data_IF_700014899047
#
_entry.id   IF_700014899047
#
_cell.length_a   1.000
_cell.length_b   1.000
_cell.length_c   1.000
_cell.angle_alpha   90.00
_cell.angle_beta   90.00
_cell.angle_gamma   90.00
#
_symmetry.space_group_name_H-M   'P 1'
#
loop_
_entity.id
_entity.type
_entity.pdbx_description
1 polymer ?
#
# COMPACT_ATOMS: atom_id res chain seq x y z
N UNK A 1 70.60 -155.98 35.16
CA UNK A 1 70.18 -154.71 34.50
C UNK A 1 68.67 -154.00 34.63
N UNK A 2 68.00 -154.70 35.15
CA UNK A 2 66.37 -154.03 35.31
C UNK A 2 66.34 -152.62 36.02
N UNK A 3 67.39 -152.65 36.92
CA UNK A 3 66.86 -151.84 38.27
C UNK A 3 66.70 -150.50 37.55
N UNK A 4 68.06 -150.26 36.30
CA UNK A 4 68.20 -148.76 35.72
C UNK A 4 67.48 -147.77 34.84
N UNK A 5 66.51 -148.88 34.26
CA UNK A 5 65.61 -148.42 33.19
C UNK A 5 64.16 -148.21 33.91
N UNK A 6 63.57 -148.49 35.32
CA UNK A 6 62.84 -148.56 35.71
C UNK A 6 62.54 -147.23 37.15
N UNK A 7 64.58 -146.47 37.10
CA UNK A 7 64.24 -145.23 38.15
C UNK A 7 64.61 -143.96 36.62
N UNK A 8 65.15 -144.40 35.30
CA UNK A 8 64.91 -143.83 34.40
C UNK A 8 63.14 -143.08 33.76
N UNK A 9 62.83 -144.30 33.81
CA UNK A 9 61.10 -144.04 33.65
C UNK A 9 60.32 -142.93 34.41
N UNK A 10 60.60 -143.41 36.03
CA UNK A 10 60.09 -142.63 36.59
C UNK A 10 60.59 -141.42 37.06
N UNK A 11 61.97 -141.59 36.74
CA UNK A 11 62.29 -139.81 36.52
C UNK A 11 61.54 -138.74 34.99
N UNK A 12 61.13 -139.42 34.14
CA UNK A 12 60.45 -139.25 33.20
C UNK A 12 58.99 -138.92 33.05
N UNK A 13 58.63 -139.75 34.29
CA UNK A 13 56.82 -139.78 34.57
C UNK A 13 56.72 -138.31 35.49
N UNK A 14 57.65 -138.20 36.28
CA UNK A 14 57.48 -137.41 37.14
C UNK A 14 58.10 -136.29 36.96
N UNK A 15 59.04 -135.76 35.67
CA UNK A 15 59.13 -134.76 34.97
C UNK A 15 57.78 -133.91 34.04
N UNK A 16 56.97 -135.11 33.52
CA UNK A 16 55.93 -134.73 32.41
C UNK A 16 55.06 -134.37 33.97
N UNK A 17 54.63 -135.40 35.07
CA UNK A 17 54.08 -134.83 35.93
C UNK A 17 54.06 -133.15 36.35
N UNK A 18 55.20 -133.11 37.00
CA UNK A 18 55.55 -131.89 37.15
C UNK A 18 55.52 -130.51 35.68
N UNK A 19 55.70 -130.74 34.57
CA UNK A 19 55.33 -129.86 33.18
C UNK A 19 53.58 -129.78 33.17
N UNK A 20 53.15 -130.68 33.08
CA UNK A 20 51.45 -130.67 33.31
C UNK A 20 51.02 -130.12 34.57
N UNK A 21 51.47 -130.49 35.87
CA UNK A 21 51.17 -129.67 36.70
C UNK A 21 51.19 -127.60 36.43
N UNK A 22 52.33 -127.66 35.80
CA UNK A 22 52.69 -126.27 35.72
C UNK A 22 51.64 -125.22 35.02
N UNK A 23 51.78 -126.53 33.77
CA UNK A 23 50.78 -125.95 32.92
C UNK A 23 49.29 -126.12 33.32
N UNK A 24 48.90 -126.88 33.51
CA UNK A 24 47.12 -126.72 34.97
C UNK A 24 47.42 -125.49 35.70
N UNK A 25 48.65 -124.98 36.54
CA UNK A 25 48.49 -123.83 37.27
C UNK A 25 48.31 -122.46 36.51
N UNK A 26 48.92 -123.10 35.32
CA UNK A 26 49.30 -121.31 34.61
C UNK A 26 47.57 -121.27 33.48
N UNK A 27 46.96 -122.58 33.33
CA UNK A 27 46.08 -122.60 32.93
C UNK A 27 44.60 -121.78 33.41
N UNK A 28 44.66 -122.44 34.96
CA UNK A 28 44.04 -122.18 36.22
C UNK A 28 44.04 -120.29 36.46
N UNK A 29 45.61 -120.11 36.37
CA UNK A 29 45.98 -118.58 36.74
C UNK A 29 44.84 -117.80 35.33
N UNK A 30 45.15 -118.25 33.99
CA UNK A 30 44.86 -117.68 33.06
C UNK A 30 42.95 -117.60 33.16
N UNK A 31 42.11 -118.57 33.68
CA UNK A 31 40.79 -118.57 33.61
C UNK A 31 40.41 -117.59 34.80
N UNK A 32 41.06 -117.35 35.99
CA UNK A 32 40.67 -116.59 37.03
C UNK A 32 41.22 -114.96 36.08
N UNK A 33 42.02 -114.94 35.53
CA UNK A 33 42.46 -113.67 34.79
C UNK A 33 40.84 -113.28 33.76
N UNK A 34 40.69 -114.12 33.07
CA UNK A 34 39.81 -114.24 32.11
C UNK A 34 38.27 -114.48 32.87
N UNK A 35 38.02 -114.66 33.77
CA UNK A 35 36.58 -114.45 34.96
C UNK A 35 36.85 -113.21 35.34
N UNK A 36 37.58 -112.79 35.72
CA UNK A 36 38.18 -111.31 36.45
C UNK A 36 37.75 -110.56 35.46
N UNK A 37 37.86 -110.52 33.77
CA UNK A 37 38.00 -109.59 33.26
C UNK A 37 36.35 -109.97 32.36
N UNK A 38 35.68 -111.06 32.49
CA UNK A 38 34.27 -111.26 32.44
C UNK A 38 33.94 -110.26 33.35
N UNK A 39 33.64 -110.27 35.09
CA UNK A 39 32.95 -109.98 36.19
C UNK A 39 33.07 -108.28 35.98
N UNK A 40 34.22 -107.76 35.88
CA UNK A 40 34.60 -106.40 35.12
C UNK A 40 34.23 -105.96 33.82
N UNK A 41 33.92 -106.41 32.85
CA UNK A 41 33.01 -106.64 31.39
C UNK A 41 31.31 -106.36 31.54
N UNK A 42 31.14 -107.06 32.59
CA UNK A 42 29.78 -107.62 33.75
C UNK A 42 28.98 -106.08 34.11
N UNK A 43 30.18 -105.74 35.10
CA UNK A 43 29.48 -104.82 36.19
C UNK A 43 29.60 -103.37 34.85
N UNK A 44 30.67 -103.47 34.05
CA UNK A 44 30.63 -101.92 33.34
C UNK A 44 29.62 -102.12 32.47
N UNK A 45 28.63 -102.88 31.75
CA UNK A 45 27.75 -103.16 31.41
C UNK A 45 26.51 -102.87 32.23
N UNK A 46 26.63 -103.33 33.18
CA UNK A 46 25.26 -102.73 33.82
C UNK A 46 25.53 -101.13 34.49
N UNK A 47 26.28 -100.69 34.38
CA UNK A 47 26.70 -99.30 34.66
C UNK A 47 26.01 -98.49 33.31
N UNK A 48 26.58 -99.02 32.46
CA UNK A 48 26.79 -98.42 30.80
C UNK A 48 24.89 -98.62 30.87
N UNK A 49 24.26 -99.68 30.62
CA UNK A 49 22.15 -100.39 31.00
C UNK A 49 21.91 -98.78 32.38
N UNK A 50 22.26 -98.34 33.45
CA UNK A 50 21.90 -97.86 33.78
C UNK A 50 21.77 -96.42 33.66
N UNK A 51 23.45 -95.80 33.18
CA UNK A 51 23.25 -94.63 32.58
C UNK A 51 22.04 -94.16 31.21
N UNK A 52 22.13 -95.74 30.39
CA UNK A 52 21.24 -95.65 29.27
C UNK A 52 19.77 -95.20 30.37
N UNK A 53 19.41 -96.05 30.91
CA UNK A 53 17.86 -96.21 31.82
C UNK A 53 17.84 -94.18 32.21
N UNK A 54 18.77 -93.63 32.79
CA UNK A 54 18.79 -92.66 33.18
C UNK A 54 19.11 -91.42 32.35
N UNK A 55 19.66 -91.36 30.56
CA UNK A 55 19.72 -90.98 29.85
C UNK A 55 17.90 -90.77 29.39
N UNK A 56 17.53 -92.07 29.58
CA UNK A 56 15.95 -91.77 28.94
C UNK A 56 15.11 -91.57 29.62
N UNK A 57 15.47 -91.18 30.65
CA UNK A 57 14.15 -90.85 31.75
C UNK A 57 14.46 -89.26 31.18
N UNK A 58 15.60 -88.64 31.08
CA UNK A 58 15.72 -87.28 31.19
C UNK A 58 15.42 -86.74 29.75
N UNK A 59 15.18 -87.61 28.67
CA UNK A 59 14.94 -87.56 27.41
C UNK A 59 13.37 -87.21 27.41
N UNK A 60 12.98 -88.15 28.16
CA UNK A 60 11.17 -88.49 28.72
C UNK A 60 10.77 -86.93 29.25
N UNK A 61 11.50 -86.77 30.37
CA UNK A 61 11.32 -85.51 30.99
C UNK A 61 11.23 -84.26 29.81
N UNK A 62 11.98 -84.38 29.38
CA UNK A 62 12.33 -83.17 28.51
C UNK A 62 11.35 -82.75 27.21
N UNK A 63 10.94 -84.20 26.82
CA UNK A 63 10.12 -84.61 26.19
C UNK A 63 9.04 -83.99 26.64
N UNK A 64 8.51 -84.25 27.42
CA UNK A 64 7.20 -83.65 28.41
C UNK A 64 7.03 -82.01 28.30
N UNK A 65 8.55 -81.42 28.61
CA UNK A 65 8.13 -80.58 29.39
C UNK A 65 8.40 -79.48 27.35
N UNK A 66 8.53 -79.87 26.44
CA UNK A 66 8.52 -79.13 25.23
C UNK A 66 7.40 -79.14 24.46
N UNK A 67 6.49 -80.30 25.02
CA UNK A 67 5.25 -80.35 24.98
C UNK A 67 4.55 -79.63 25.70
N UNK A 68 5.08 -79.28 27.55
CA UNK A 68 4.20 -78.18 27.67
C UNK A 68 4.09 -77.45 27.00
N UNK A 69 5.61 -76.55 26.83
CA UNK A 69 6.31 -75.85 26.32
C UNK A 69 5.11 -75.16 25.07
N UNK A 70 5.13 -76.18 24.12
CA UNK A 70 4.35 -76.21 22.98
C UNK A 70 2.82 -75.79 22.67
N UNK A 71 2.06 -76.48 23.86
CA UNK A 71 0.91 -76.34 24.29
C UNK A 71 0.74 -74.94 24.86
N UNK A 72 1.68 -74.39 25.65
CA UNK A 72 1.12 -72.84 26.28
C UNK A 72 1.62 -72.20 25.08
N UNK A 73 2.68 -72.15 24.22
CA UNK A 73 2.48 -71.08 22.71
C UNK A 73 1.66 -71.48 21.85
N UNK A 74 0.92 -72.63 21.86
CA UNK A 74 -0.43 -72.81 20.94
C UNK A 74 -1.44 -71.93 21.87
N UNK A 75 -1.66 -72.22 22.68
CA UNK A 75 -2.37 -70.93 24.08
C UNK A 75 -2.49 -69.78 23.38
N UNK A 76 -1.18 -69.34 23.44
CA UNK A 76 -0.27 -67.35 23.15
C UNK A 76 -0.35 -66.99 21.98
N UNK A 77 -0.58 -68.09 20.57
CA UNK A 77 -0.64 -67.26 18.95
C UNK A 77 -2.22 -67.20 19.12
N UNK A 78 -3.13 -67.99 19.56
CA UNK A 78 -4.70 -67.18 19.42
C UNK A 78 -4.59 -65.81 19.92
N UNK A 79 -3.83 -65.40 20.59
CA UNK A 79 -4.14 -63.74 21.00
C UNK A 79 -3.47 -62.79 20.09
N UNK A 80 -2.53 -63.51 18.64
CA UNK A 80 -1.58 -62.80 18.43
C UNK A 80 -2.63 -61.73 17.18
N UNK A 81 -3.33 -62.39 16.91
CA UNK A 81 -4.59 -61.09 16.13
C UNK A 81 -5.32 -60.36 16.95
N UNK A 82 -4.74 -60.17 18.26
CA UNK A 82 -5.41 -59.11 19.09
C UNK A 82 -4.12 -58.06 19.11
N UNK A 83 -3.06 -58.74 19.17
CA UNK A 83 -2.08 -57.55 18.85
C UNK A 83 -2.16 -56.93 17.90
N UNK A 84 -2.01 -57.99 16.62
CA UNK A 84 -2.41 -57.21 15.57
C UNK A 84 -3.23 -55.91 15.01
N UNK A 85 -4.63 -56.29 15.83
CA UNK A 85 -5.64 -55.65 16.11
C UNK A 85 -5.54 -54.55 16.78
N UNK A 86 -5.17 -54.16 17.69
CA UNK A 86 -4.27 -52.97 18.93
C UNK A 86 -3.29 -52.50 18.36
N UNK A 87 -2.52 -52.68 17.15
CA UNK A 87 -1.70 -52.00 16.73
C UNK A 87 -2.73 -50.90 15.57
N UNK A 88 -3.22 -51.82 14.54
CA UNK A 88 -3.92 -51.80 13.76
C UNK A 88 -5.12 -50.63 14.26
N UNK A 89 -5.65 -50.69 15.45
CA UNK A 89 -5.99 -49.19 15.87
C UNK A 89 -5.65 -48.37 16.38
N UNK A 90 -4.52 -48.60 16.97
CA UNK A 90 -3.71 -47.31 17.16
C UNK A 90 -2.99 -46.80 15.93
N UNK A 91 -2.86 -47.23 14.89
CA UNK A 91 -2.53 -46.82 13.67
C UNK A 91 -3.59 -46.00 13.17
N UNK A 92 -4.87 -46.31 13.11
CA UNK A 92 -6.05 -45.61 12.24
C UNK A 92 -6.09 -44.85 13.55
N UNK A 93 -5.85 -44.62 14.64
CA UNK A 93 -6.85 -43.35 15.59
C UNK A 93 -5.57 -41.97 15.31
N UNK A 94 -4.22 -42.46 15.06
CA UNK A 94 -3.19 -41.74 14.83
C UNK A 94 -3.51 -40.88 13.54
N UNK A 95 -4.17 -41.83 12.68
CA UNK A 95 -4.36 -41.61 11.31
C UNK A 95 -5.47 -40.72 11.20
N UNK A 96 -6.18 -40.70 12.29
CA UNK A 96 -7.57 -40.04 12.55
C UNK A 96 -7.57 -38.40 13.00
N UNK A 97 -6.65 -38.88 14.06
CA UNK A 97 -6.40 -37.51 14.76
C UNK A 97 -5.00 -36.49 13.92
N UNK A 98 -4.50 -37.13 13.34
CA UNK A 98 -3.53 -36.67 12.31
C UNK A 98 -4.52 -35.50 11.17
N UNK A 99 -5.64 -36.18 10.83
CA UNK A 99 -6.13 -35.66 9.68
C UNK A 99 -7.29 -34.59 10.45
N UNK A 100 -7.59 -34.44 11.76
CA UNK A 100 -8.27 -33.74 12.51
C UNK A 100 -7.30 -32.39 12.61
N UNK A 101 -6.03 -32.96 13.23
CA UNK A 101 -5.29 -31.30 13.32
C UNK A 101 -4.79 -30.58 11.78
N UNK A 102 -4.48 -31.36 10.83
CA UNK A 102 -4.46 -31.37 9.40
C UNK A 102 -5.48 -29.80 8.70
N UNK A 103 -7.05 -30.65 9.23
CA UNK A 103 -8.15 -29.81 8.92
C UNK A 103 -8.44 -28.91 9.59
N UNK A 104 -7.86 -28.69 11.14
CA UNK A 104 -7.93 -27.17 11.85
C UNK A 104 -7.23 -26.71 11.51
N UNK A 105 -5.90 -26.90 11.02
CA UNK A 105 -4.65 -26.25 10.71
C UNK A 105 -5.09 -25.21 9.10
N UNK A 106 -5.95 -26.35 8.37
CA UNK A 106 -6.32 -25.46 7.12
C UNK A 106 -7.82 -24.97 6.96
N UNK A 107 -8.18 -25.02 8.40
CA UNK A 107 -9.49 -24.35 8.63
C UNK A 107 -8.55 -22.55 9.14
N UNK A 108 -7.66 -22.70 10.06
CA UNK A 108 -7.17 -21.76 10.59
C UNK A 108 -6.23 -21.06 9.31
N UNK A 109 -6.16 -20.97 8.48
CA UNK A 109 -5.44 -20.81 7.19
C UNK A 109 -6.38 -19.87 6.48
N UNK A 110 -7.60 -21.13 6.11
CA UNK A 110 -8.75 -19.64 5.55
C UNK A 110 -9.53 -18.70 6.67
N UNK A 111 -9.91 -19.32 7.50
CA UNK A 111 -10.15 -17.78 8.30
C UNK A 111 -9.52 -16.35 8.49
N UNK A 112 -8.13 -16.74 8.11
CA UNK A 112 -6.93 -15.91 8.00
C UNK A 112 -6.63 -15.29 6.57
N UNK A 113 -6.90 -16.02 5.54
CA UNK A 113 -7.26 -15.96 4.35
C UNK A 113 -8.51 -14.63 4.36
N UNK A 114 -9.42 -15.29 4.49
CA UNK A 114 -10.61 -14.64 4.41
C UNK A 114 -10.83 -13.17 5.53
N UNK A 115 -9.73 -12.91 6.48
CA UNK A 115 -9.69 -11.88 7.13
C UNK A 115 -8.99 -10.66 6.14
N UNK A 116 -8.15 -11.29 5.94
CA UNK A 116 -6.89 -10.19 4.75
C UNK A 116 -7.69 -10.08 3.82
N UNK A 117 -8.58 -10.74 3.32
CA UNK A 117 -9.78 -10.76 2.22
C UNK A 117 -10.40 -9.33 2.24
N UNK A 118 -11.25 -9.44 3.52
CA UNK A 118 -12.11 -8.22 4.24
C UNK A 118 -11.34 -7.37 4.34
N UNK A 119 -10.22 -7.10 4.82
CA UNK A 119 -9.11 -5.81 5.07
C UNK A 119 -8.72 -4.87 3.71
N UNK A 120 -8.57 -5.60 2.57
CA UNK A 120 -8.00 -5.67 1.88
C UNK A 120 -9.34 -4.83 0.72
N UNK A 121 -10.61 -5.37 0.74
CA UNK A 121 -11.73 -5.05 0.35
C UNK A 121 -12.52 -3.79 1.52
N UNK A 122 -12.37 -3.55 2.58
CA UNK A 122 -12.16 -2.36 3.17
C UNK A 122 -11.73 -1.00 2.61
N UNK A 123 -10.11 -1.51 2.66
CA UNK A 123 -9.18 -0.24 2.22
C UNK A 123 -9.51 -0.29 1.25
N UNK A 124 -9.89 -1.24 0.45
CA UNK A 124 -10.24 -0.69 -1.17
C UNK A 124 -11.69 0.65 -1.06
N UNK A 125 -12.71 0.01 -0.61
CA UNK A 125 -13.96 1.17 -0.51
C UNK A 125 -13.15 2.27 0.17
N UNK A 126 -12.91 2.23 1.35
CA UNK A 126 -12.28 3.89 2.18
C UNK A 126 -11.68 4.26 0.47
N UNK A 127 -10.95 3.79 -0.07
CA UNK A 127 -10.18 4.88 -1.18
C UNK A 127 -11.02 4.54 -1.92
N UNK A 128 -11.31 4.50 -2.34
CA UNK A 128 -12.49 4.23 -3.12
C UNK A 128 -13.34 5.87 -3.03
N UNK A 129 -14.21 5.90 -1.77
CA UNK A 129 -15.12 6.63 -1.43
C UNK A 129 -14.21 7.81 -1.23
N UNK A 130 -13.23 7.86 -1.01
CA UNK A 130 -11.92 9.38 -0.73
C UNK A 130 -12.26 9.64 -1.98
N UNK A 131 -11.65 8.78 -2.99
CA UNK A 131 -11.73 9.45 -4.65
C UNK A 131 -12.60 9.75 -5.57
N UNK A 132 -13.67 9.42 -4.83
CA UNK A 132 -15.18 9.42 -5.68
C UNK A 132 -15.44 11.16 -4.81
N UNK A 133 -15.56 10.95 -3.69
CA UNK A 133 -15.45 12.38 -2.60
C UNK A 133 -14.46 13.82 -3.41
N UNK A 134 -13.33 13.25 -3.33
CA UNK A 134 -12.70 14.41 -3.72
C UNK A 134 -13.02 14.88 -6.08
N UNK A 135 -12.74 13.54 -6.44
CA UNK A 135 -13.55 13.89 -7.96
C UNK A 135 -14.84 14.74 -7.88
N UNK A 136 -15.88 14.78 -7.17
CA UNK A 136 -17.37 15.22 -6.99
C UNK A 136 -16.41 16.77 -6.40
N UNK A 137 -16.23 17.08 -5.15
CA UNK A 137 -15.36 18.37 -5.13
C UNK A 137 -14.54 18.81 -6.14
N UNK A 138 -14.17 18.32 -6.98
CA UNK A 138 -12.90 18.86 -8.23
C UNK A 138 -14.15 19.57 -9.00
N UNK A 139 -15.25 18.66 -9.25
CA UNK A 139 -16.48 19.36 -10.50
C UNK A 139 -16.79 19.65 -9.83
N UNK A 140 -17.44 19.89 -8.73
CA UNK A 140 -17.80 21.01 -8.05
C UNK A 140 -16.73 22.52 -7.93
N UNK A 141 -16.18 22.31 -7.49
CA UNK A 141 -15.32 23.40 -8.09
C UNK A 141 -15.07 24.26 -9.19
N UNK A 142 -14.84 23.08 -10.44
CA UNK A 142 -15.00 23.51 -11.66
C UNK A 142 -16.04 24.49 -12.23
N UNK A 143 -17.17 23.65 -11.83
CA UNK A 143 -18.27 23.85 -12.15
C UNK A 143 -18.33 25.82 -11.53
N UNK A 144 -18.56 26.10 -10.69
CA UNK A 144 -18.37 27.25 -9.47
C UNK A 144 -17.76 28.09 -10.78
N UNK A 145 -16.52 27.81 -10.90
CA UNK A 145 -15.40 28.50 -11.80
C UNK A 145 -16.08 29.06 -12.49
N UNK A 146 -16.60 27.99 -13.63
CA UNK A 146 -17.61 28.45 -15.04
C UNK A 146 -18.40 29.05 -14.57
N UNK A 147 -19.45 29.07 -13.65
CA UNK A 147 -20.56 29.81 -13.31
C UNK A 147 -19.60 31.45 -12.99
N UNK A 148 -18.87 31.30 -12.33
CA UNK A 148 -18.41 32.82 -11.66
C UNK A 148 -17.90 33.64 -13.37
N UNK A 149 -17.23 32.86 -14.38
CA UNK A 149 -16.75 33.39 -14.96
C UNK A 149 -17.69 33.64 -15.90
N UNK A 150 -18.99 32.78 -15.99
CA UNK A 150 -20.24 33.25 -16.81
C UNK A 150 -20.85 34.37 -16.42
N UNK A 151 -20.84 34.77 -15.02
CA UNK A 151 -21.19 35.57 -14.27
C UNK A 151 -21.01 37.13 -14.41
N UNK A 152 -19.54 37.18 -14.34
CA UNK A 152 -18.49 38.18 -14.95
C UNK A 152 -18.71 38.31 -16.31
N UNK A 153 -18.50 37.23 -17.42
CA UNK A 153 -19.31 37.90 -18.88
C UNK A 153 -20.00 38.50 -19.11
N UNK A 154 -21.35 38.05 -18.58
CA UNK A 154 -23.01 38.48 -18.23
C UNK A 154 -22.70 40.10 -17.59
N UNK A 155 -22.25 40.50 -16.26
CA UNK A 155 -21.99 41.56 -16.09
C UNK A 155 -21.05 42.31 -17.10
N UNK A 156 -19.87 42.14 -17.44
CA UNK A 156 -19.03 42.90 -18.60
C UNK A 156 -19.87 43.28 -20.06
N UNK A 157 -21.28 42.20 -20.45
CA UNK A 157 -22.13 42.28 -21.18
C UNK A 157 -23.10 43.34 -21.05
N UNK A 158 -23.62 43.22 -20.11
CA UNK A 158 -24.29 44.07 -19.81
C UNK A 158 -24.08 45.79 -19.69
N UNK A 159 -22.91 45.71 -18.89
CA UNK A 159 -21.87 47.28 -19.03
C UNK A 159 -22.18 47.95 -20.43
N UNK A 160 -21.49 47.19 -21.64
CA UNK A 160 -21.33 47.62 -22.81
C UNK A 160 -23.15 47.53 -23.59
N UNK A 161 -23.95 46.80 -23.24
CA UNK A 161 -25.45 47.08 -23.63
C UNK A 161 -25.52 48.36 -22.94
N UNK A 162 -25.63 48.84 -21.64
CA UNK A 162 -25.75 50.10 -21.34
C UNK A 162 -24.72 50.84 -21.70
N UNK A 163 -23.53 50.67 -22.04
CA UNK A 163 -22.98 51.66 -22.40
C UNK A 163 -23.37 52.22 -23.91
N UNK A 164 -23.72 51.33 -24.98
CA UNK A 164 -24.28 51.49 -26.02
C UNK A 164 -25.86 52.11 -26.45
N UNK A 165 -26.41 51.65 -25.22
CA UNK A 165 -27.98 52.08 -25.02
C UNK A 165 -27.53 54.25 -24.58
N UNK A 166 -26.49 54.33 -24.03
CA UNK A 166 -26.46 55.54 -23.23
C UNK A 166 -26.07 56.59 -25.20
N UNK A 167 -25.08 55.31 -25.60
CA UNK A 167 -24.70 56.39 -27.26
C UNK A 167 -25.68 56.25 -28.02
N UNK A 168 -26.77 55.35 -27.93
CA UNK A 168 -27.99 55.75 -28.97
C UNK A 168 -29.10 56.72 -28.79
N UNK A 169 -29.28 56.49 -27.26
CA UNK A 169 -30.53 57.48 -26.58
C UNK A 169 -29.91 58.82 -25.92
N UNK A 170 -28.45 59.26 -26.39
CA UNK A 170 -27.79 60.13 -25.86
C UNK A 170 -28.37 60.22 -24.40
N UNK A 171 -27.12 60.95 -23.78
CA UNK A 171 -27.41 61.04 -21.96
C UNK A 171 -27.94 62.33 -21.62
N UNK A 172 -29.34 61.87 -21.86
CA UNK A 172 -30.73 63.26 -22.03
C UNK A 172 -30.96 62.88 -20.53
N UNK A 173 -30.94 62.13 -19.40
CA UNK A 173 -30.94 62.79 -18.23
C UNK A 173 -30.44 61.18 -17.22
N UNK A 174 -29.83 61.99 -16.26
CA UNK A 174 -29.71 60.92 -14.97
C UNK A 174 -28.24 60.98 -14.33
N UNK A 175 -27.33 61.33 -15.42
CA UNK A 175 -25.69 62.13 -14.74
C UNK A 175 -25.73 63.48 -13.75
N UNK A 176 -26.46 63.54 -13.45
CA UNK A 176 -26.57 65.09 -12.48
C UNK A 176 -25.49 64.84 -11.33
N UNK A 177 -24.40 64.82 -11.65
CA UNK A 177 -22.95 64.89 -10.84
C UNK A 177 -22.20 66.40 -10.98
N UNK A 178 -22.57 67.53 -10.56
CA UNK A 178 -21.63 68.68 -10.56
C UNK A 178 -20.42 69.01 -9.93
N UNK A 179 -19.30 69.51 -10.61
CA UNK A 179 -18.46 70.32 -9.61
C UNK A 179 -18.60 70.57 -8.44
N UNK A 180 -19.61 71.16 -7.96
CA UNK A 180 -19.73 71.55 -6.03
C UNK A 180 -19.93 70.58 -5.27
N UNK A 181 -21.08 69.64 -6.39
CA UNK A 181 -21.51 68.24 -4.97
C UNK A 181 -19.90 67.84 -4.54
N UNK A 182 -19.22 67.70 -5.47
CA UNK A 182 -17.98 67.14 -4.95
C UNK A 182 -16.93 67.93 -4.62
N UNK A 183 -16.92 68.87 -4.34
CA UNK A 183 -16.25 69.91 -3.45
C UNK A 183 -16.82 70.03 -2.14
N UNK A 184 -18.40 69.84 -2.15
CA UNK A 184 -18.74 69.71 -0.76
C UNK A 184 -18.56 68.64 0.29
N UNK A 185 -18.06 67.40 -0.69
CA UNK A 185 -17.28 66.38 0.10
C UNK A 185 -16.08 66.17 0.74
N UNK A 186 -15.23 67.47 -0.20
CA UNK A 186 -13.71 67.89 0.80
C UNK A 186 -14.01 68.46 1.87
N UNK A 187 -12.40 68.14 2.23
CA UNK A 187 -12.18 68.65 3.84
C UNK A 187 -12.25 70.47 4.08
N UNK A 188 -12.73 71.10 4.82
CA UNK A 188 -12.81 72.30 5.13
C UNK A 188 -11.61 73.05 4.86
N UNK A 189 -11.58 74.06 3.94
CA UNK A 189 -10.41 75.39 3.59
C UNK A 189 -10.03 74.23 2.52
N UNK A 190 -10.74 73.12 1.67
CA UNK A 190 -9.68 73.02 0.00
C UNK A 190 -9.71 74.10 -0.59
N UNK A 191 -8.54 74.30 -1.45
CA UNK A 191 -8.31 75.78 -2.17
C UNK A 191 -8.26 75.10 -3.78
N UNK A 192 -7.78 75.96 -4.14
CA UNK A 192 -7.65 76.15 -5.65
C UNK A 192 -6.38 75.41 -6.09
N UNK A 193 -5.25 75.87 -4.91
CA UNK A 193 -4.16 75.43 -5.08
C UNK A 193 -3.65 74.02 -4.92
N UNK A 194 -4.47 73.34 -3.81
CA UNK A 194 -4.36 72.08 -3.68
C UNK A 194 -5.56 71.14 -4.92
N UNK A 195 -6.20 72.06 -5.30
CA UNK A 195 -6.90 71.12 -6.85
C UNK A 195 -5.34 71.41 -7.66
N UNK A 196 -5.19 72.12 -7.93
CA UNK A 196 -4.01 72.09 -8.81
C UNK A 196 -3.03 71.33 -8.78
N UNK A 197 -2.90 71.29 -7.48
CA UNK A 197 -1.55 70.26 -7.40
C UNK A 197 -1.57 68.72 -7.29
N UNK A 198 -3.17 68.40 -7.14
CA UNK A 198 -3.62 67.11 -7.06
C UNK A 198 -3.71 66.54 -8.98
N UNK A 199 -4.40 67.74 -9.43
CA UNK A 199 -4.48 67.48 -10.92
C UNK A 199 -3.55 67.20 -11.80
N UNK A 200 -1.97 68.05 -10.98
CA UNK A 200 -0.75 68.38 -11.69
C UNK A 200 -0.07 66.45 -11.39
N UNK A 201 -0.76 66.42 -10.08
CA UNK A 201 0.00 65.06 -9.86
C UNK A 201 -0.81 63.67 -10.79
N UNK A 202 -1.78 63.63 -10.81
CA UNK A 202 -2.78 62.69 -11.23
C UNK A 202 -2.38 62.54 -12.89
N UNK A 203 -2.27 64.13 -13.64
CA UNK A 203 -1.22 63.88 -15.14
C UNK A 203 0.19 63.42 -15.25
N UNK A 204 1.16 63.64 -14.15
CA UNK A 204 1.96 62.73 -14.11
C UNK A 204 1.95 61.39 -14.04
N UNK A 205 1.14 61.46 -13.25
CA UNK A 205 0.86 59.64 -12.83
C UNK A 205 0.35 58.77 -14.65
N UNK A 206 -0.32 59.71 -15.74
CA UNK A 206 -0.92 59.58 -16.61
C UNK A 206 0.34 59.16 -17.08
N UNK A 207 1.41 60.09 -16.94
CA UNK A 207 2.36 60.42 -18.57
C UNK A 207 3.08 59.33 -18.14
N UNK A 208 3.72 58.63 -16.79
CA UNK A 208 4.46 57.77 -16.44
C UNK A 208 3.73 56.46 -16.46
N UNK A 209 2.08 56.07 -16.25
CA UNK A 209 1.54 54.76 -17.23
C UNK A 209 1.86 54.88 -19.07
N UNK A 210 1.57 55.70 -19.63
CA UNK A 210 2.04 55.85 -20.33
C UNK A 210 3.22 55.02 -21.04
N UNK A 211 4.59 56.08 -20.46
CA UNK A 211 5.42 55.97 -20.78
C UNK A 211 6.08 54.06 -20.27
N UNK A 212 5.49 53.85 -19.40
CA UNK A 212 5.75 52.26 -18.24
C UNK A 212 4.49 51.01 -19.40
N UNK A 213 4.02 51.27 -20.31
CA UNK A 213 3.21 50.81 -21.21
C UNK A 213 1.92 49.85 -20.32
N UNK A 214 1.54 50.83 -19.10
CA UNK A 214 0.88 50.50 -18.29
C UNK A 214 -0.69 51.17 -18.61
N UNK A 215 -0.83 51.17 -20.02
CA UNK A 215 -2.62 51.66 -20.26
C UNK A 215 -3.07 50.84 -20.29
N UNK A 216 -2.35 49.94 -20.97
CA UNK A 216 -3.63 48.44 -22.05
C UNK A 216 -2.69 47.26 -21.71
N UNK A 217 -3.16 46.07 -22.25
CA UNK A 217 -3.05 44.67 -21.59
C UNK A 217 -2.99 44.01 -23.41
N UNK A 218 -2.77 43.17 -23.83
CA UNK A 218 -2.78 42.62 -25.13
C UNK A 218 -2.10 40.95 -24.93
N UNK A 219 -2.72 40.25 -25.39
CA UNK A 219 -2.07 39.24 -25.78
C UNK A 219 -1.52 38.64 -26.87
N UNK A 220 -0.91 39.65 -28.04
CA UNK A 220 0.34 39.18 -28.89
C UNK A 220 1.37 38.72 -28.57
N UNK A 221 1.76 37.46 -29.32
CA UNK A 221 2.78 36.93 -29.00
C UNK A 221 3.80 37.70 -29.40
N UNK A 222 3.66 38.31 -30.25
CA UNK A 222 4.52 39.10 -31.50
C UNK A 222 4.70 40.76 -30.89
N UNK A 223 5.96 40.89 -30.90
CA UNK A 223 5.92 42.39 -29.59
C UNK A 223 5.76 43.54 -30.34
N UNK A 224 6.09 43.57 -31.38
CA UNK A 224 5.39 44.83 -32.48
C UNK A 224 4.35 45.22 -32.34
N UNK A 225 3.76 43.96 -33.39
CA UNK A 225 2.32 44.02 -32.62
C UNK A 225 1.31 43.96 -31.69
N UNK A 226 2.10 43.57 -30.56
CA UNK A 226 1.41 43.70 -29.31
C UNK A 226 1.65 45.54 -29.38
N UNK A 227 2.94 45.77 -29.22
CA UNK A 227 3.15 47.29 -28.42
C UNK A 227 2.17 48.12 -29.90
N UNK A 228 2.10 48.21 -30.70
CA UNK A 228 1.23 48.63 -32.11
C UNK A 228 -0.35 48.77 -31.57
N UNK A 229 -0.64 47.90 -31.14
CA UNK A 229 -1.92 47.69 -30.84
C UNK A 229 -2.76 48.18 -29.37
N UNK A 230 -1.73 48.27 -28.32
CA UNK A 230 -1.11 49.05 -27.09
C UNK A 230 -1.35 50.58 -27.47
N UNK A 231 -0.71 50.67 -28.40
CA UNK A 231 -0.70 51.99 -28.81
C UNK A 231 -2.07 52.83 -29.62
N UNK A 232 -2.58 52.23 -30.12
CA UNK A 232 -3.62 51.91 -31.15
C UNK A 232 -4.84 52.33 -30.29
N UNK A 233 -4.92 51.29 -29.65
CA UNK A 233 -6.54 51.82 -28.44
C UNK A 233 -6.01 52.36 -27.04
N UNK A 234 -5.05 52.86 -26.88
CA UNK A 234 -3.97 53.91 -25.90
C UNK A 234 -4.67 54.91 -26.23
N UNK A 235 -4.16 55.13 -27.62
CA UNK A 235 -4.69 56.64 -28.56
C UNK A 235 -5.98 56.80 -28.93
N UNK A 236 -6.90 55.76 -28.84
CA UNK A 236 -8.26 56.07 -28.87
C UNK A 236 -9.31 56.03 -27.55
N UNK A 237 -8.74 55.67 -26.62
CA UNK A 237 -8.89 56.24 -25.10
C UNK A 237 -8.59 57.55 -24.83
N UNK A 238 -7.66 57.63 -24.93
CA UNK A 238 -6.98 58.90 -24.60
C UNK A 238 -8.21 60.11 -25.68
N UNK A 239 -7.94 59.82 -26.43
CA UNK A 239 -8.69 60.71 -27.66
C UNK A 239 -9.78 61.60 -27.46
N UNK A 240 -10.56 60.29 -26.61
CA UNK A 240 -12.17 60.24 -26.25
C UNK A 240 -12.18 61.34 -24.67
N UNK A 241 -10.88 61.20 -23.61
CA UNK A 241 -10.95 61.27 -22.48
C UNK A 241 -10.21 62.94 -22.58
N UNK A 242 -9.45 63.16 -23.85
CA UNK A 242 -9.69 64.65 -23.91
C UNK A 242 -10.84 65.61 -24.46
N UNK A 243 -11.28 64.86 -25.23
CA UNK A 243 -12.38 65.20 -26.10
C UNK A 243 -13.63 65.67 -24.56
N UNK A 244 -13.86 64.60 -23.97
CA UNK A 244 -14.71 65.10 -22.62
C UNK A 244 -14.03 66.09 -22.00
N UNK A 245 -12.64 66.20 -21.22
CA UNK A 245 -11.90 67.30 -20.69
C UNK A 245 -12.12 68.39 -21.83
N UNK A 246 -12.00 68.57 -22.81
CA UNK A 246 -12.53 69.68 -23.24
C UNK A 246 -13.87 70.56 -23.69
N UNK A 247 -14.55 69.66 -23.06
CA UNK A 247 -16.28 69.93 -23.15
C UNK A 247 -16.67 69.89 -21.89
N UNK A 248 -15.77 69.51 -20.55
CA UNK A 248 -16.13 69.60 -19.07
C UNK A 248 -16.32 71.23 -18.81
N UNK A 249 -17.72 71.29 -17.91
CA UNK A 249 -18.61 71.95 -17.66
C UNK A 249 -18.20 71.87 -16.26
N UNK A 250 -18.91 72.82 -14.83
CA UNK A 250 -19.04 72.92 -13.65
C UNK A 250 -20.42 71.79 -13.87
N UNK A 251 -21.04 71.83 -14.25
CA UNK A 251 -22.70 71.15 -14.17
C UNK A 251 -22.66 70.25 -14.74
N UNK A 252 -21.38 69.46 -15.92
CA UNK A 252 -21.11 68.47 -16.75
C UNK A 252 -20.76 67.04 -16.12
N UNK A 253 -19.81 67.23 -14.92
CA UNK A 253 -18.99 66.22 -14.37
C UNK A 253 -19.57 65.13 -14.68
N UNK A 254 -20.79 64.40 -14.45
CA UNK A 254 -21.49 63.29 -14.18
C UNK A 254 -21.63 62.74 -15.73
N UNK A 255 -21.83 63.92 -16.19
CA UNK A 255 -22.19 63.34 -17.95
C UNK A 255 -20.69 62.91 -18.68
N UNK A 256 -19.53 63.86 -18.35
CA UNK A 256 -18.71 63.56 -18.86
C UNK A 256 -17.40 62.21 -18.28
N UNK A 257 -17.80 61.89 -17.13
CA UNK A 257 -17.35 60.37 -16.01
C UNK A 257 -18.14 59.55 -16.95
N UNK A 258 -19.25 59.58 -17.00
CA UNK A 258 -20.07 58.51 -17.79
C UNK A 258 -19.82 58.25 -19.00
N UNK A 259 -20.21 59.19 -19.83
CA UNK A 259 -19.37 58.78 -21.01
C UNK A 259 -18.37 58.45 -21.53
N UNK A 260 -17.17 58.83 -20.58
CA UNK A 260 -15.56 58.33 -20.16
C UNK A 260 -15.67 56.28 -20.21
N UNK A 261 -16.29 56.45 -19.08
CA UNK A 261 -16.84 55.18 -18.48
C UNK A 261 -17.26 53.90 -20.01
N UNK A 262 -18.53 54.59 -20.38
CA UNK A 262 -18.66 53.86 -21.95
C UNK A 262 -18.09 53.61 -22.72
N UNK A 263 -17.15 54.96 -23.32
CA UNK A 263 -15.97 54.34 -23.90
C UNK A 263 -15.30 53.67 -23.75
N UNK A 264 -14.68 52.99 -22.44
CA UNK A 264 -13.68 52.20 -21.57
C UNK A 264 -14.34 51.05 -22.18
N UNK A 265 -15.48 50.80 -21.47
CA UNK A 265 -16.29 49.32 -22.22
C UNK A 265 -16.67 48.73 -23.44
N UNK A 266 -16.73 50.17 -24.57
CA UNK A 266 -17.08 49.90 -25.79
C UNK A 266 -15.51 49.27 -26.48
N UNK A 267 -14.45 49.68 -26.26
CA UNK A 267 -13.03 49.96 -26.68
C UNK A 267 -12.48 48.24 -26.28
N UNK A 268 -12.91 47.93 -24.89
CA UNK A 268 -12.59 46.90 -24.37
C UNK A 268 -13.08 45.64 -24.72
N UNK A 269 -14.30 45.79 -24.91
CA UNK A 269 -15.23 44.67 -25.91
C UNK A 269 -14.65 44.72 -27.18
N UNK A 270 -14.89 45.72 -27.88
CA UNK A 270 -13.68 45.53 -29.64
C UNK A 270 -12.52 45.37 -29.48
N UNK A 271 -11.72 45.32 -28.36
CA UNK A 271 -10.50 44.62 -28.20
C UNK A 271 -10.23 43.25 -28.00
N UNK A 272 -11.28 42.74 -27.47
CA UNK A 272 -11.50 41.44 -27.75
C UNK A 272 -11.10 40.34 -28.99
N UNK A 273 -11.42 41.36 -30.18
CA UNK A 273 -11.38 40.91 -31.11
C UNK A 273 -9.77 41.44 -31.77
N UNK A 274 -8.84 42.18 -31.00
CA UNK A 274 -7.55 42.56 -30.83
C UNK A 274 -6.62 41.79 -30.22
N UNK A 275 -6.62 40.03 -30.12
CA UNK A 275 -6.11 39.64 -28.85
C UNK A 275 -6.36 39.88 -27.44
N UNK A 276 -7.42 39.81 -27.62
CA UNK A 276 -7.75 40.24 -26.10
C UNK A 276 -7.00 41.66 -25.17
N UNK A 277 -6.93 42.79 -26.42
CA UNK A 277 -6.58 44.05 -26.09
C UNK A 277 -7.63 45.06 -25.04
N UNK A 278 -6.86 45.16 -23.72
CA UNK A 278 -8.16 46.36 -22.79
C UNK A 278 -6.91 47.15 -22.51
N UNK A 279 -7.56 48.55 -22.42
CA UNK A 279 -7.30 49.36 -21.52
C UNK A 279 -7.70 48.83 -19.77
N UNK A 280 -6.72 49.10 -19.37
CA UNK A 280 -6.35 48.45 -17.63
C UNK A 280 -7.44 49.82 -16.93
N UNK A 281 -8.27 48.93 -15.87
CA UNK A 281 -9.48 49.43 -14.99
C UNK A 281 -8.22 51.08 -14.08
N UNK A 282 -7.03 50.51 -13.59
CA UNK A 282 -6.10 51.48 -12.84
C UNK A 282 -5.82 52.74 -13.77
N UNK A 283 -6.08 52.76 -15.28
CA UNK A 283 -5.58 53.75 -15.76
C UNK A 283 -7.12 54.39 -16.11
N UNK A 284 -8.21 53.63 -16.16
CA UNK A 284 -9.82 54.45 -16.44
C UNK A 284 -9.77 55.25 -15.08
N UNK A 285 -9.02 54.52 -13.88
CA UNK A 285 -9.45 55.52 -12.46
C UNK A 285 -8.69 56.67 -12.49
N UNK A 286 -7.79 57.04 -13.28
CA UNK A 286 -6.78 58.11 -13.30
C UNK A 286 -7.53 58.60 -14.33
N UNK A 287 -8.00 58.76 -15.55
CA UNK A 287 -8.42 59.65 -16.27
C UNK A 287 -9.95 59.58 -16.00
N UNK A 288 -10.78 59.60 -15.13
CA UNK A 288 -12.12 59.80 -14.35
C UNK A 288 -11.27 60.81 -13.10
N UNK A 289 -10.61 60.36 -12.56
CA UNK A 289 -9.90 61.32 -11.54
C UNK A 289 -9.31 62.53 -11.94
N UNK A 290 -8.63 62.41 -13.19
CA UNK A 290 -8.25 63.85 -14.11
C UNK A 290 -9.63 64.88 -14.26
N UNK A 291 -10.90 64.27 -14.68
CA UNK A 291 -12.23 65.17 -15.07
C UNK A 291 -12.62 65.18 -13.65
N UNK A 292 -12.57 64.85 -12.44
CA UNK A 292 -12.74 65.61 -11.25
C UNK A 292 -12.06 66.55 -10.89
N UNK A 293 -11.05 66.02 -10.83
CA UNK A 293 -10.17 67.09 -10.38
C UNK A 293 -10.04 69.10 -11.17
N UNK A 294 -10.00 68.34 -12.66
CA UNK A 294 -10.17 69.27 -13.57
C UNK A 294 -11.58 70.19 -13.26
N UNK A 295 -12.88 69.77 -12.80
CA UNK A 295 -13.95 69.86 -12.59
C UNK A 295 -13.94 71.07 -10.91
N UNK A 296 -13.08 70.38 -10.19
CA UNK A 296 -12.89 71.19 -9.28
C UNK A 296 -12.39 72.49 -9.14
N UNK A 297 -11.39 72.12 -9.90
CA UNK A 297 -10.50 73.36 -10.00
C UNK A 297 -11.41 74.86 -11.46
N UNK A 298 -12.24 73.86 -11.88
CA UNK A 298 -13.02 74.75 -12.98
C UNK A 298 -14.00 75.63 -11.86
N UNK A 299 -14.60 75.30 -11.03
CA UNK A 299 -15.48 75.80 -9.74
C UNK A 299 -14.67 76.58 -8.66
N UNK A 300 -13.77 75.94 -8.50
CA UNK A 300 -13.02 76.68 -7.26
C UNK A 300 -12.81 78.54 -8.33
N UNK A 301 -12.04 78.06 -9.40
CA UNK A 301 -12.17 79.61 -10.37
C UNK A 301 -12.90 80.28 -10.36
N UNK A 302 -14.18 79.64 -10.32
CA UNK A 302 -15.85 80.57 -10.86
C UNK A 302 -16.00 81.51 -9.58
N UNK A 303 -16.02 80.49 -8.28
CA UNK A 303 -15.80 81.44 -7.07
C UNK A 303 -15.12 82.57 -6.70
N UNK A 304 -15.33 83.55 -6.85
CA UNK A 304 -14.70 84.86 -6.87
C UNK A 304 -14.89 84.96 -5.22
N UNK A 305 -13.48 85.48 -4.80
CA UNK A 305 -13.08 85.59 -3.89
C UNK A 305 -14.08 87.12 -3.52
N UNK A 306 -14.97 86.82 -2.70
CA UNK A 306 -16.01 87.56 -2.52
C UNK A 306 -15.44 87.63 -0.40
N UNK A 307 -14.40 87.93 0.05
CA UNK A 307 -14.36 88.42 1.05
C UNK A 307 -13.60 89.36 0.92
N UNK A 308 -13.85 90.36 0.79
CA UNK A 308 -13.50 91.78 1.55
C UNK A 308 -14.60 92.98 0.88
N UNK A 309 -14.92 93.70 2.07
CA UNK A 309 -15.73 95.19 2.31
C UNK A 309 -17.53 94.27 1.92
N UNK A 310 -18.25 94.47 3.23
CA UNK A 310 -18.71 95.71 4.19
C UNK A 310 -18.33 94.57 5.30
#
# INVERSE_FOLDING_TARGET
MLSIVLLVLVGMLSGVLVVTLNKLKSLRGNLDVLQDNLDHARHKLTEYEQQVEDSDYELSQLRVQVSGLRTTLDKYKKYQEICEIEQYVINRTLQAENFVEMTKVDASIMVDDIKGYIERVKAFVEDYQTKAIQKVDQQAREKLQRYYKQAEQEYRLQDVVSALEHKIHGYQQGFSLAARDVLTELIDGYQEQDAARQLQEIRQQIEQAAQNKKVAKCNYVDEDRRNTTIDMISLAFNSRADLYLSRLTIDNLGLMLQALQDDFHLINYKGQDLSQASIQQSYLDLRLQELKFAALLLELKKVPVLTEAI
#
